data_IF_490635159970
#
_entry.id   IF_490635159970
#
_cell.length_a   1.000
_cell.length_b   1.000
_cell.length_c   1.000
_cell.angle_alpha   90.00
_cell.angle_beta   90.00
_cell.angle_gamma   90.00
#
_symmetry.space_group_name_H-M   'P 1'
#
loop_
_entity.id
_entity.type
_entity.pdbx_description
1 polymer ?
#
# COMPACT_ATOMS: atom_id res chain seq x y z
N UNK A 1 2.94 6.85 16.67
CA UNK A 1 3.36 6.97 15.73
C UNK A 1 2.80 7.92 14.59
N UNK A 2 2.94 8.48 13.58
CA UNK A 2 1.96 8.78 12.38
C UNK A 2 2.44 8.29 11.20
N UNK A 3 1.57 8.16 9.84
CA UNK A 3 1.59 7.98 8.53
C UNK A 3 2.72 8.76 8.15
N UNK A 4 3.60 8.69 7.11
CA UNK A 4 4.24 9.52 6.30
C UNK A 4 4.04 9.52 4.80
N UNK A 5 4.00 10.45 4.54
CA UNK A 5 3.30 10.76 3.34
C UNK A 5 4.49 11.50 2.20
N UNK A 6 4.07 11.32 0.73
CA UNK A 6 5.24 11.97 -0.06
C UNK A 6 5.19 13.23 0.36
N UNK A 7 6.02 13.65 -0.01
CA UNK A 7 7.92 13.13 -0.34
C UNK A 7 8.42 12.41 0.41
N UNK A 8 8.26 12.14 1.58
CA UNK A 8 9.57 11.61 2.75
C UNK A 8 10.04 10.28 1.57
N UNK A 9 11.38 10.47 1.87
CA UNK A 9 12.51 10.10 1.16
C UNK A 9 12.40 8.11 1.71
N UNK A 10 12.12 8.41 2.41
CA UNK A 10 11.84 6.92 3.91
C UNK A 10 10.95 6.10 2.82
N UNK A 11 10.19 6.17 1.95
CA UNK A 11 8.64 6.01 1.15
C UNK A 11 9.80 5.15 -0.20
N UNK A 12 10.74 5.47 -0.49
CA UNK A 12 11.68 5.45 -1.75
C UNK A 12 12.81 4.60 -1.15
N UNK A 13 13.01 3.83 0.05
CA UNK A 13 14.15 3.20 -0.05
C UNK A 13 13.43 1.70 0.39
N UNK A 14 14.33 0.99 -0.05
CA UNK A 14 14.23 -0.38 0.12
C UNK A 14 14.38 -1.36 1.52
N UNK A 15 13.35 -1.85 1.84
CA UNK A 15 12.89 -2.35 3.13
C UNK A 15 13.93 -3.78 3.28
N UNK A 16 14.48 -4.12 4.65
CA UNK A 16 15.37 -4.94 4.58
C UNK A 16 14.85 -6.12 5.40
N UNK A 17 14.63 -7.20 5.27
CA UNK A 17 14.64 -8.58 5.56
C UNK A 17 14.15 -8.54 6.82
N UNK A 18 13.38 -9.24 7.91
CA UNK A 18 13.27 -9.28 8.94
C UNK A 18 13.96 -10.73 9.36
N UNK A 19 15.05 -10.88 9.94
CA UNK A 19 15.75 -12.14 10.69
C UNK A 19 15.35 -12.96 11.29
N UNK A 20 14.74 -11.94 12.75
CA UNK A 20 14.40 -13.23 13.80
C UNK A 20 12.73 -12.18 13.76
N UNK A 21 11.59 -13.24 14.08
CA UNK A 21 10.69 -12.33 14.36
C UNK A 21 10.35 -12.66 16.48
N UNK A 22 11.04 -11.62 17.06
CA UNK A 22 10.66 -11.02 18.20
C UNK A 22 9.52 -9.71 19.25
N UNK A 23 10.36 -9.26 20.05
CA UNK A 23 9.14 -8.50 20.59
C UNK A 23 9.12 -7.22 19.83
N UNK A 24 10.43 -7.08 19.59
CA UNK A 24 10.30 -5.24 18.74
C UNK A 24 9.42 -5.52 17.06
N UNK A 25 9.95 -6.82 16.81
CA UNK A 25 9.29 -6.80 15.51
C UNK A 25 7.46 -6.96 15.34
N UNK A 26 6.86 -7.84 16.57
CA UNK A 26 5.55 -8.07 16.98
C UNK A 26 5.34 -6.31 17.48
N UNK A 27 5.99 -5.41 18.15
CA UNK A 27 5.45 -4.31 18.65
C UNK A 27 5.63 -3.53 16.86
N UNK A 28 6.33 -3.21 16.28
CA UNK A 28 6.07 -2.81 15.20
C UNK A 28 4.45 -3.18 14.71
N UNK A 29 4.14 -4.20 14.44
CA UNK A 29 2.90 -5.12 13.48
C UNK A 29 1.70 -4.48 14.40
N UNK A 30 2.14 -4.81 15.84
CA UNK A 30 0.66 -3.71 16.85
C UNK A 30 1.04 -2.07 16.50
N UNK A 31 1.83 -1.51 16.21
CA UNK A 31 2.04 -0.22 16.18
C UNK A 31 1.48 -0.14 14.61
N UNK A 32 1.77 -0.94 13.34
CA UNK A 32 1.15 -0.87 12.12
C UNK A 32 -0.77 -0.76 12.40
N UNK A 33 -0.85 -2.07 13.43
CA UNK A 33 -2.77 -2.38 13.43
C UNK A 33 -3.06 -1.23 14.17
N UNK A 34 -2.82 -0.23 15.18
CA UNK A 34 -3.06 0.77 15.72
C UNK A 34 -3.45 1.68 14.83
N UNK A 35 -1.90 2.06 13.94
CA UNK A 35 -2.17 3.38 13.30
C UNK A 35 -3.14 3.29 12.04
N UNK A 36 -3.53 1.72 11.17
CA UNK A 36 -5.01 1.67 10.41
C UNK A 36 -5.69 2.18 11.15
N UNK A 37 -6.10 1.81 11.86
CA UNK A 37 -7.41 1.95 12.87
C UNK A 37 -7.36 3.39 13.06
N UNK A 38 -6.76 4.13 13.80
CA UNK A 38 -6.19 5.41 14.26
C UNK A 38 -6.72 6.36 12.81
N UNK A 39 -6.24 5.60 11.81
CA UNK A 39 -6.32 6.75 10.61
C UNK A 39 -7.56 6.67 10.01
N UNK A 40 -8.46 5.64 10.05
CA UNK A 40 -9.62 5.13 9.50
C UNK A 40 -10.49 5.86 10.52
N UNK A 41 -10.65 6.11 11.48
CA UNK A 41 -10.89 6.91 12.83
C UNK A 41 -11.39 8.47 12.39
N UNK A 42 -10.14 8.79 12.09
CA UNK A 42 -10.12 10.31 11.02
C UNK A 42 -10.79 10.43 9.85
N UNK A 43 -10.72 9.04 9.16
CA UNK A 43 -11.21 9.12 7.68
C UNK A 43 -12.61 8.41 7.46
N UNK A 44 -13.88 8.77 8.14
CA UNK A 44 -15.15 7.64 8.24
C UNK A 44 -15.25 6.82 7.23
N UNK A 45 -14.82 8.03 5.98
CA UNK A 45 -15.78 7.15 4.58
C UNK A 45 -15.07 6.31 3.90
N UNK A 46 -13.73 5.83 4.34
CA UNK A 46 -12.49 5.31 3.68
C UNK A 46 -12.24 4.28 4.51
N UNK A 47 -11.42 3.44 3.83
CA UNK A 47 -11.51 2.10 4.96
C UNK A 47 -9.71 1.65 4.66
N UNK A 48 -8.85 1.40 5.48
CA UNK A 48 -7.57 0.90 5.44
C UNK A 48 -7.32 -0.68 5.29
N UNK A 49 -7.11 -0.78 4.22
CA UNK A 49 -7.23 -2.29 3.60
C UNK A 49 -5.92 -3.17 3.42
N UNK A 50 -4.93 -2.46 4.01
CA UNK A 50 -3.25 -2.60 4.10
C UNK A 50 -2.58 -1.68 4.72
N UNK A 51 -1.44 -1.56 4.98
CA UNK A 51 -0.14 -1.00 5.42
C UNK A 51 0.92 -1.50 4.77
N UNK A 52 2.13 -1.11 4.45
CA UNK A 52 3.27 -1.54 5.26
C UNK A 52 3.93 -0.58 5.54
N UNK A 53 5.14 -1.06 6.46
CA UNK A 53 5.99 -0.56 7.68
C UNK A 53 6.52 0.55 7.20
N UNK A 54 6.72 0.40 5.57
CA UNK A 54 7.63 1.91 5.25
C UNK A 54 6.84 3.00 5.21
N UNK A 55 5.70 2.70 5.42
CA UNK A 55 4.38 4.09 5.65
C UNK A 55 3.85 4.74 6.80
N UNK A 56 4.98 3.63 7.96
CA UNK A 56 5.32 4.08 8.87
C UNK A 56 6.91 4.66 9.68
N UNK A 57 7.68 4.65 8.53
CA UNK A 57 9.03 4.96 8.89
C UNK A 57 9.58 3.85 8.94
N UNK A 58 9.60 3.03 8.95
CA UNK A 58 10.25 0.99 9.54
C UNK A 58 10.63 0.79 8.24
N UNK A 59 11.89 0.51 8.04
CA UNK A 59 12.14 0.05 6.83
C UNK A 59 12.26 -1.68 6.81
N UNK A 60 11.10 -1.98 6.88
CA UNK A 60 11.47 -3.73 7.55
C UNK A 60 10.14 -4.03 6.73
N UNK A 61 10.55 -5.72 5.96
CA UNK A 61 9.75 -6.23 5.09
C UNK A 61 8.75 -6.62 5.67
N UNK A 62 7.55 -6.18 6.25
CA UNK A 62 6.54 -6.62 6.64
C UNK A 62 5.25 -5.31 6.38
N UNK A 63 3.88 -6.19 6.05
CA UNK A 63 2.93 -5.73 5.71
C UNK A 63 2.21 -6.61 6.43
N UNK A 64 0.63 -5.58 6.98
CA UNK A 64 -0.72 -5.31 7.34
C UNK A 64 -1.71 -5.84 6.19
N UNK A 65 -2.40 -6.58 6.47
CA UNK A 65 -3.64 -6.65 5.38
C UNK A 65 -4.72 -7.11 6.38
N UNK A 66 -6.33 -6.64 5.94
CA UNK A 66 -7.04 -6.67 6.62
C UNK A 66 -7.77 -7.81 5.77
N UNK A 67 -8.36 -8.72 7.13
CA UNK A 67 -8.83 -9.92 7.13
C UNK A 67 -10.43 -10.39 6.46
N UNK A 68 -10.95 -8.90 6.51
CA UNK A 68 -12.12 -8.88 5.68
C UNK A 68 -12.16 -7.58 5.50
N UNK A 69 -11.99 -7.15 4.09
CA UNK A 69 -11.82 -5.72 3.18
C UNK A 69 -13.64 -5.60 2.93
N UNK A 70 -14.45 -6.42 2.68
CA UNK A 70 -16.09 -6.07 2.79
C UNK A 70 -16.56 -5.77 3.95
N UNK A 71 -16.24 -6.10 5.24
CA UNK A 71 -16.65 -5.66 6.60
C UNK A 71 -15.46 -4.75 7.55
N UNK A 72 -16.11 -3.38 7.08
CA UNK A 72 -15.30 -2.59 7.78
C UNK A 72 -15.30 -2.53 9.38
N UNK A 73 -16.37 -3.28 10.23
CA UNK A 73 -15.97 -3.79 11.88
C UNK A 73 -15.41 -4.99 11.95
N UNK A 74 -14.38 -5.68 11.07
CA UNK A 74 -13.63 -6.54 11.43
C UNK A 74 -12.31 -5.89 11.31
N UNK A 75 -12.02 -5.33 12.56
CA UNK A 75 -10.51 -4.92 12.76
C UNK A 75 -9.88 -5.71 12.83
N UNK A 76 -9.66 -6.57 12.26
CA UNK A 76 -8.58 -8.07 12.49
C UNK A 76 -7.61 -7.90 10.89
N UNK A 77 -6.29 -8.09 11.30
CA UNK A 77 -5.22 -7.99 9.94
C UNK A 77 -4.48 -8.88 10.40
N UNK A 78 -4.10 -9.82 9.51
CA UNK A 78 -3.10 -10.55 9.46
C UNK A 78 -1.96 -9.98 8.89
N UNK A 79 -0.71 -10.34 9.74
CA UNK A 79 0.87 -9.85 9.34
C UNK A 79 1.37 -10.96 8.24
N UNK A 80 2.04 -9.97 7.41
CA UNK A 80 2.82 -10.82 6.31
C UNK A 80 4.19 -10.66 6.82
N UNK A 81 4.96 -11.90 7.22
CA UNK A 81 6.57 -11.08 7.03
C UNK A 81 7.34 -11.41 6.01
N UNK A 82 8.30 -10.64 5.53
CA UNK A 82 9.25 -11.13 4.10
C UNK A 82 8.17 -11.17 2.96
N UNK A 83 7.06 -10.52 2.54
CA UNK A 83 6.32 -10.77 1.65
C UNK A 83 7.45 -10.84 0.14
N UNK A 84 7.30 -12.18 -0.31
CA UNK A 84 7.90 -11.89 -1.89
C UNK A 84 7.15 -12.71 -2.52
N UNK A 85 7.37 -11.48 -4.07
CA UNK A 85 6.03 -12.48 -5.52
C UNK A 85 6.76 -13.24 -5.60
N UNK A 86 6.35 -14.71 -6.21
CA UNK A 86 6.98 -15.41 -6.65
C UNK A 86 6.36 -15.56 -7.48
N UNK A 87 5.42 -15.39 -8.37
CA UNK A 87 4.70 -15.26 -10.13
C UNK A 87 3.66 -14.53 -10.18
N UNK A 88 3.90 -13.50 -11.28
CA UNK A 88 2.34 -12.78 -11.38
C UNK A 88 1.52 -14.02 -12.68
N UNK A 89 0.29 -14.27 -12.55
CA UNK A 89 -0.67 -14.70 -13.60
C UNK A 89 -1.84 -14.02 -13.58
N UNK A 90 -2.36 -14.21 -14.77
CA UNK A 90 -3.69 -13.70 -15.25
C UNK A 90 -3.68 -12.67 -16.36
N UNK A 91 -4.56 -12.13 -16.38
CA UNK A 91 -4.47 -11.06 -17.72
C UNK A 91 -3.58 -9.63 -16.81
N UNK A 92 -3.88 -8.70 -17.12
CA UNK A 92 -3.22 -7.06 -16.57
C UNK A 92 -4.95 -6.46 -16.53
N UNK A 93 -4.99 -6.23 -15.64
CA UNK A 93 -6.07 -5.27 -15.38
C UNK A 93 -6.30 -4.24 -14.65
N UNK A 94 -6.74 -2.78 -15.30
CA UNK A 94 -6.62 -1.46 -14.81
C UNK A 94 -7.72 -1.31 -13.69
N UNK A 95 -7.23 -0.27 -12.41
CA UNK A 95 -8.14 -0.10 -11.49
C UNK A 95 -7.79 0.45 -10.75
N UNK A 96 -8.57 1.29 -10.38
CA UNK A 96 -8.44 2.51 -8.93
C UNK A 96 -7.70 1.94 -7.93
N UNK A 97 -6.47 2.68 -7.54
CA UNK A 97 -5.40 2.83 -6.53
C UNK A 97 -5.42 3.79 -5.51
N UNK A 98 -5.43 4.16 -4.34
CA UNK A 98 -5.12 5.22 -3.45
C UNK A 98 -4.15 4.61 -2.54
N UNK A 99 -3.50 5.38 -1.69
CA UNK A 99 -2.34 5.61 -1.09
C UNK A 99 -2.81 6.44 0.05
N UNK A 100 -2.52 5.69 1.53
CA UNK A 100 -2.26 6.32 2.67
C UNK A 100 -0.89 7.18 2.82
N UNK A 101 -0.22 6.97 2.09
CA UNK A 101 1.46 7.83 1.89
C UNK A 101 0.94 8.78 0.96
N UNK A 102 0.33 8.49 -0.01
CA UNK A 102 -0.11 9.51 -1.30
C UNK A 102 -1.70 10.27 -0.95
N UNK A 103 -1.83 11.47 -0.13
CA UNK A 103 -3.00 11.93 0.09
C UNK A 103 -3.49 12.15 -1.23
N UNK A 104 -5.03 12.81 -1.32
CA UNK A 104 -5.94 13.02 -2.12
C UNK A 104 -5.15 12.62 -3.64
N UNK A 105 -4.73 11.85 -3.92
CA UNK A 105 -4.33 11.16 -5.45
C UNK A 105 -4.40 9.75 -5.79
N UNK A 106 -5.42 9.82 -6.78
CA UNK A 106 -5.65 8.21 -6.86
C UNK A 106 -5.35 8.11 -8.18
N UNK A 107 -5.27 6.46 -8.83
CA UNK A 107 -4.77 6.29 -9.97
C UNK A 107 -5.39 4.66 -10.67
N UNK A 108 -5.72 4.79 -12.19
CA UNK A 108 -5.97 3.86 -12.52
C UNK A 108 -4.89 2.88 -13.20
N UNK A 109 -4.29 1.53 -12.17
CA UNK A 109 -3.24 1.35 -11.85
C UNK A 109 -3.04 -0.16 -12.69
N UNK A 110 -2.46 -0.28 -13.74
CA UNK A 110 -2.43 -1.71 -14.09
C UNK A 110 -1.82 -2.62 -13.20
N UNK A 111 -2.25 -3.69 -13.00
CA UNK A 111 -2.29 -4.91 -12.30
C UNK A 111 -2.26 -6.67 -12.43
N UNK A 112 -1.45 -7.47 -12.37
CA UNK A 112 -1.74 -8.36 -12.72
C UNK A 112 -2.81 -9.44 -11.82
N UNK A 113 -3.77 -9.76 -12.77
CA UNK A 113 -5.20 -10.34 -11.71
C UNK A 113 -5.24 -11.30 -10.83
N UNK A 114 -3.65 -12.27 -10.73
CA UNK A 114 -3.17 -13.39 -9.76
C UNK A 114 -2.13 -12.67 -9.82
N UNK A 115 -1.66 -13.47 -8.27
CA UNK A 115 -0.08 -13.44 -7.94
C UNK A 115 -0.21 -14.69 -6.80
N UNK A 116 1.06 -15.36 -6.65
CA UNK A 116 1.72 -16.30 -5.87
C UNK A 116 2.41 -15.63 -4.81
N UNK A 117 2.41 -15.28 -3.55
CA UNK A 117 3.38 -14.64 -2.68
C UNK A 117 3.63 -15.91 -1.61
N UNK A 118 5.10 -15.53 -1.20
CA UNK A 118 5.60 -16.11 -0.32
C UNK A 118 5.73 -15.15 1.32
N UNK A 119 5.36 -15.80 2.27
CA UNK A 119 5.72 -14.86 3.04
C UNK A 119 5.89 -15.65 5.07
N UNK A 120 6.35 -15.38 5.57
CA UNK A 120 5.57 -15.88 7.09
C UNK A 120 4.82 -15.37 7.63
N UNK A 121 3.97 -15.49 8.56
CA UNK A 121 3.18 -15.31 9.66
C UNK A 121 3.91 -15.02 11.00
N UNK A 122 3.20 -14.47 12.01
CA UNK A 122 3.81 -14.02 13.38
C UNK A 122 4.16 -15.00 14.15
N UNK A 123 3.44 -15.69 14.12
CA UNK A 123 4.33 -17.51 14.38
C UNK A 123 5.57 -17.82 13.83
N UNK A 124 5.67 -17.28 12.81
CA UNK A 124 7.18 -17.72 12.49
C UNK A 124 6.73 -19.06 10.94
N UNK A 125 5.19 -18.96 10.71
CA UNK A 125 5.11 -20.38 9.62
C UNK A 125 4.94 -19.41 8.80
N UNK A 126 5.61 -20.58 7.38
CA UNK A 126 5.86 -20.22 6.17
C UNK A 126 4.52 -20.49 5.67
N UNK A 127 3.98 -19.31 4.39
CA UNK A 127 2.67 -19.49 3.64
C UNK A 127 3.16 -19.31 2.94
N UNK A 128 2.40 -20.35 1.65
CA UNK A 128 2.05 -19.35 0.33
C UNK A 128 0.71 -18.90 -0.33
N UNK A 129 0.53 -17.84 -0.56
CA UNK A 129 -0.68 -17.32 -1.19
C UNK A 129 -0.88 -17.29 -2.27
N UNK A 130 -1.77 -17.62 -3.11
CA UNK A 130 -2.51 -17.21 -4.15
C UNK A 130 -3.58 -16.40 -3.76
N UNK A 131 -3.40 -15.31 -4.21
CA UNK A 131 -4.57 -14.28 -4.41
C UNK A 131 -5.17 -14.03 -5.75
N UNK A 132 -6.03 -13.48 -6.08
CA UNK A 132 -6.66 -12.75 -7.41
C UNK A 132 -7.71 -11.33 -7.18
N UNK A 133 -7.63 -10.95 -7.94
CA UNK A 133 -8.38 -9.61 -8.04
C UNK A 133 -7.86 -8.80 -7.09
N UNK A 134 -8.46 -8.35 -6.33
CA UNK A 134 -8.63 -7.10 -5.41
C UNK A 134 -7.51 -7.27 -4.09
N UNK A 135 -7.94 -8.64 -3.53
CA UNK A 135 -6.36 -9.15 -2.64
C UNK A 135 -5.50 -9.25 -3.16
N UNK A 136 -4.92 -9.54 -4.66
CA UNK A 136 -3.94 -9.69 -5.67
C UNK A 136 -3.40 -8.14 -6.18
N UNK A 137 -4.64 -7.58 -6.32
CA UNK A 137 -3.72 -6.06 -5.96
C UNK A 137 -3.03 -5.51 -4.62
N UNK A 138 -3.61 -5.58 -3.65
CA UNK A 138 -3.24 -5.22 -2.34
C UNK A 138 -1.85 -5.59 -2.51
N UNK A 139 -1.80 -6.94 -2.11
CA UNK A 139 -0.77 -7.15 -2.01
C UNK A 139 0.50 -7.24 -2.52
N UNK A 140 0.60 -6.65 -4.06
CA UNK A 140 1.39 -6.40 -4.86
C UNK A 140 1.70 -4.76 -4.65
N UNK A 141 0.69 -3.77 -4.74
CA UNK A 141 0.80 -2.38 -3.69
C UNK A 141 1.52 -2.50 -2.97
N UNK A 142 1.56 -3.31 -1.35
CA UNK A 142 2.15 -3.31 -0.30
C UNK A 142 3.40 -3.54 -0.69
N UNK A 143 3.56 -4.65 -1.37
CA UNK A 143 5.19 -5.30 -1.82
C UNK A 143 5.98 -4.33 -2.49
N UNK A 144 4.91 -3.39 -3.21
CA UNK A 144 6.02 -1.99 -4.23
C UNK A 144 6.59 -1.20 -3.00
N UNK A 145 5.60 -1.05 -1.62
CA UNK A 145 5.96 -0.13 -1.18
C UNK A 145 7.00 -0.85 -0.02
N UNK A 146 7.25 -1.61 0.29
CA UNK A 146 8.78 -3.14 0.50
C UNK A 146 10.31 -2.81 -0.60
N UNK A 147 9.78 -2.10 -1.68
CA UNK A 147 11.18 -2.30 -2.44
C UNK A 147 11.01 -0.88 -3.15
N UNK A 148 10.92 0.67 -1.89
CA UNK A 148 10.50 1.59 -2.32
C UNK A 148 10.00 2.19 -3.85
N UNK A 149 9.00 1.70 -4.58
CA UNK A 149 7.49 1.76 -5.37
C UNK A 149 6.28 2.74 -4.83
N UNK A 150 6.18 3.33 -5.13
CA UNK A 150 4.52 3.85 -5.04
C UNK A 150 3.86 3.36 -6.43
N UNK A 151 2.17 3.19 -5.92
CA UNK A 151 1.48 3.25 -7.21
C UNK A 151 1.71 4.02 -8.64
N UNK A 152 1.79 5.20 -8.04
CA UNK A 152 2.10 6.45 -8.69
C UNK A 152 2.91 6.15 -9.98
N UNK A 153 4.31 5.53 -9.43
CA UNK A 153 5.70 5.19 -10.28
C UNK A 153 4.90 4.31 -11.47
N UNK A 154 3.88 3.32 -11.57
CA UNK A 154 3.13 2.74 -12.51
C UNK A 154 2.94 3.72 -13.54
N UNK A 155 2.48 4.73 -13.49
CA UNK A 155 1.62 5.05 -14.14
C UNK A 155 2.22 6.76 -14.54
N UNK A 156 3.12 7.09 -13.70
CA UNK A 156 3.90 8.67 -13.76
C UNK A 156 3.80 9.51 -14.89
N UNK A 157 3.53 8.54 -16.58
CA UNK A 157 3.79 9.29 -17.59
C UNK A 157 2.36 8.86 -18.30
N UNK A 158 1.41 8.61 -17.53
CA UNK A 158 -0.22 8.27 -18.32
C UNK A 158 -0.78 9.69 -17.84
N UNK A 159 -0.87 10.44 -18.53
CA UNK A 159 -2.20 12.02 -18.13
C UNK A 159 -3.28 11.55 -17.28
N UNK A 160 -3.75 10.15 -18.38
CA UNK A 160 -5.37 10.14 -18.16
C UNK A 160 -5.61 9.12 -16.94
N UNK A 161 -4.68 8.90 -16.31
CA UNK A 161 -4.50 7.69 -14.95
C UNK A 161 -4.85 8.19 -13.76
N UNK A 162 -4.46 9.73 -13.91
CA UNK A 162 -4.56 10.29 -12.16
C UNK A 162 -5.90 10.73 -12.13
N UNK A 163 -6.56 10.98 -10.75
CA UNK A 163 -7.84 11.14 -10.39
C UNK A 163 -7.68 11.89 -9.03
N UNK A 164 -8.97 12.39 -8.65
CA UNK A 164 -8.69 13.12 -7.15
C UNK A 164 -10.05 12.92 -6.58
N UNK A 165 -10.38 12.53 -5.17
CA UNK A 165 -11.77 12.53 -4.79
C UNK A 165 -12.59 14.08 -4.58
N UNK A 166 -13.46 14.47 -5.36
CA UNK A 166 -14.22 15.34 -4.61
C UNK A 166 -15.02 15.76 -3.69
N UNK A 167 -15.78 16.50 -3.22
CA UNK A 167 -15.97 16.73 -1.86
C UNK A 167 -17.20 15.72 -1.81
N UNK A 168 -17.98 14.72 -2.67
CA UNK A 168 -18.67 14.06 -2.64
C UNK A 168 -18.29 12.82 -2.29
N UNK A 169 -17.25 12.11 -2.43
CA UNK A 169 -16.44 11.11 -2.15
C UNK A 169 -16.33 10.46 -3.89
N UNK A 170 -16.68 11.17 -4.82
CA UNK A 170 -16.54 10.89 -6.36
C UNK A 170 -15.67 11.08 -6.60
N UNK A 171 -14.55 9.52 -7.94
CA UNK A 171 -12.98 10.12 -8.27
C UNK A 171 -13.75 11.01 -9.35
N UNK A 172 -12.95 12.08 -9.90
CA UNK A 172 -12.90 12.75 -10.86
C UNK A 172 -11.25 12.96 -11.48
N UNK A 173 -11.19 13.20 -12.65
CA UNK A 173 -9.83 13.03 -13.40
C UNK A 173 -9.04 14.63 -12.95
N UNK A 174 -7.59 14.12 -12.40
CA UNK A 174 -7.18 15.70 -12.42
C UNK A 174 -7.11 16.33 -14.07
N UNK A 175 -7.27 17.68 -13.47
CA UNK A 175 -7.91 18.89 -14.43
C UNK A 175 -6.29 19.25 -15.11
N UNK A 176 -5.22 19.10 -14.04
CA UNK A 176 -3.72 19.50 -14.72
C UNK A 176 -2.82 19.07 -14.26
N UNK A 177 -2.40 18.12 -14.90
CA UNK A 177 -1.60 16.78 -15.36
C UNK A 177 -0.33 17.32 -14.58
N UNK A 178 0.51 18.69 -15.82
CA UNK A 178 1.89 18.99 -15.55
C UNK A 178 1.56 19.69 -14.10
N UNK A 179 1.25 20.61 -13.70
CA UNK A 179 1.12 21.29 -12.21
C UNK A 179 0.76 20.39 -11.15
N UNK A 180 -0.25 19.49 -11.17
CA UNK A 180 -0.84 18.76 -10.47
C UNK A 180 0.30 17.23 -10.03
N UNK A 181 0.24 16.79 -11.21
CA UNK A 181 1.54 15.35 -10.97
C UNK A 181 2.97 15.62 -11.25
N UNK A 182 2.91 15.78 -12.63
CA UNK A 182 4.33 15.85 -12.96
C UNK A 182 5.51 16.64 -12.31
N UNK A 183 5.11 17.69 -12.37
CA UNK A 183 5.87 19.17 -11.79
C UNK A 183 5.57 19.45 -10.32
N UNK A 184 5.17 18.03 -9.76
CA UNK A 184 4.69 18.47 -8.20
C UNK A 184 5.79 17.76 -7.83
N UNK A 185 6.35 18.71 -6.93
CA UNK A 185 7.43 18.07 -6.02
C UNK A 185 6.98 17.84 -4.33
N UNK A 186 6.20 17.55 -4.12
CA UNK A 186 5.50 17.30 -2.73
C UNK A 186 4.98 16.35 -3.27
N UNK A 187 4.93 15.43 -4.31
CA UNK A 187 4.58 13.61 -5.05
C UNK A 187 5.88 13.50 -4.78
N UNK A 188 6.39 13.70 -5.32
CA UNK A 188 8.04 12.92 -6.20
C UNK A 188 8.82 13.43 -5.31
N UNK A 189 9.20 14.51 -4.64
CA UNK A 189 10.44 15.05 -4.12
C UNK A 189 11.14 16.13 -5.25
N UNK A 190 12.40 17.19 -4.97
CA UNK A 190 13.24 17.41 -5.41
C UNK A 190 14.19 16.24 -5.67
N UNK A 191 14.35 16.67 -7.49
CA UNK A 191 15.18 15.70 -7.99
C UNK A 191 16.81 16.24 -7.98
#
# INVERSE_FOLDING_TARGET
>A
MKIITTPDGRLREKSEKVRKIDDEIRGIIADMRKLSLDWEAEHPYELSAAMAAPQMGVLKRIIIIRDDMEDKKNASFTALINPEVIRTEGRVKRDYEGCLSVPSIYGMVPRATKVKVKAMLEDGTEVRIKATDELARTLLHEIDHLNGVLFIDHIRDEEDAFYKMNDKGDLIPVEDYEKEIRDNDELWGEE
#
